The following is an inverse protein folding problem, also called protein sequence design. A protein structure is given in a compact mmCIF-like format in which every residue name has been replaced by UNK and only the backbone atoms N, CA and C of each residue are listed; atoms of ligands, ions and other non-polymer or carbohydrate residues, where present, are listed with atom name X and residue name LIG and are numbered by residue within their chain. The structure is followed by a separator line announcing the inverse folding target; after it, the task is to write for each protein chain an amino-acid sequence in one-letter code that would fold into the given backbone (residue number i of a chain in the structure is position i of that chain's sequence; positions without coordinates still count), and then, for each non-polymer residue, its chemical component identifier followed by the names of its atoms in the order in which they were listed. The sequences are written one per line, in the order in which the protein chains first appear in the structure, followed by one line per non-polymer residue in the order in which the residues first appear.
data_IF_433330910055
#
_entry.id   IF_433330910055
#
_cell.length_a   1.000
_cell.length_b   1.000
_cell.length_c   1.000
_cell.angle_alpha   90.00
_cell.angle_beta   90.00
_cell.angle_gamma   90.00
#
_symmetry.space_group_name_H-M   'P 1'
#
loop_
_entity.id
_entity.type
_entity.pdbx_description
1 polymer ?
#
# COMPACT_ATOMS: atom_id res chain seq x y z
N UNK A 1 -31.25 5.23 -1.95
CA UNK A 1 -29.77 5.71 -1.30
C UNK A 1 -29.08 5.94 -2.01
N UNK A 2 -28.20 6.95 -2.59
CA UNK A 2 -26.85 7.07 -3.54
C UNK A 2 -26.02 6.66 -2.69
N UNK A 3 -25.50 5.00 -3.12
CA UNK A 3 -24.09 5.03 -3.14
C UNK A 3 -23.17 5.76 -3.46
N UNK A 4 -22.75 6.23 -2.39
CA UNK A 4 -21.27 7.44 -2.45
C UNK A 4 -19.78 6.37 -3.41
N UNK A 5 -19.54 6.23 -4.62
CA UNK A 5 -18.35 5.57 -5.13
C UNK A 5 -17.21 6.42 -4.69
N UNK A 6 -17.05 6.42 -3.74
CA UNK A 6 -15.38 6.87 -3.44
C UNK A 6 -14.46 5.84 -4.45
N UNK A 7 -13.06 6.36 -4.76
CA UNK A 7 -12.17 5.85 -5.72
C UNK A 7 -12.44 4.24 -5.41
N UNK A 8 -13.30 3.51 -6.84
CA UNK A 8 -13.53 2.23 -6.94
C UNK A 8 -13.63 1.12 -6.11
N UNK A 9 -13.50 1.60 -4.89
CA UNK A 9 -13.61 0.37 -3.65
C UNK A 9 -14.73 -0.75 -3.34
N UNK A 10 -14.44 -1.89 -3.16
CA UNK A 10 -15.42 -2.66 -3.29
C UNK A 10 -15.71 -3.15 -2.05
N UNK A 11 -16.45 -2.69 -1.39
CA UNK A 11 -16.47 -2.32 0.35
C UNK A 11 -17.46 -3.96 0.57
N UNK A 12 -16.79 -4.18 1.26
CA UNK A 12 -17.54 -5.43 2.05
C UNK A 12 -16.53 -6.73 1.40
N UNK A 13 -15.77 -6.66 0.81
CA UNK A 13 -15.16 -7.80 0.04
C UNK A 13 -13.97 -8.35 0.91
N UNK A 14 -14.43 -10.11 0.94
CA UNK A 14 -12.82 -10.46 2.05
C UNK A 14 -11.80 -10.20 1.21
N UNK A 15 -10.46 -10.68 2.20
CA UNK A 15 -8.97 -10.67 1.41
C UNK A 15 -8.93 -11.35 0.25
N UNK A 16 -9.09 -12.65 0.72
CA UNK A 16 -8.93 -13.96 -0.62
C UNK A 16 -10.11 -13.30 -1.97
N UNK A 17 -11.43 -13.43 -1.72
CA UNK A 17 -12.07 -12.53 -2.89
C UNK A 17 -11.61 -11.38 -3.52
N UNK A 18 -10.71 -10.26 -2.68
CA UNK A 18 -10.49 -9.27 -3.34
C UNK A 18 -9.45 -9.63 -4.18
N UNK A 19 -8.08 -10.43 -4.05
CA UNK A 19 -7.13 -11.16 -3.98
C UNK A 19 -7.55 -12.07 -5.66
N UNK A 20 -8.89 -12.30 -5.61
CA UNK A 20 -9.28 -13.04 -6.38
C UNK A 20 -9.97 -12.22 -7.66
N UNK A 21 -10.33 -11.60 -7.52
CA UNK A 21 -11.45 -10.37 -8.29
C UNK A 21 -9.86 -9.46 -9.03
N UNK A 22 -9.10 -8.59 -7.84
CA UNK A 22 -7.84 -8.05 -9.01
C UNK A 22 -7.19 -8.89 -9.45
N UNK A 23 -6.68 -10.30 -9.63
CA UNK A 23 -6.38 -10.85 -10.58
C UNK A 23 -7.35 -11.40 -11.92
N UNK A 24 -8.53 -11.21 -11.36
CA UNK A 24 -9.61 -11.57 -13.05
C UNK A 24 -9.99 -10.29 -13.73
N UNK A 25 -9.97 -9.17 -13.29
CA UNK A 25 -9.47 -7.74 -13.17
C UNK A 25 -8.40 -6.98 -13.49
N UNK A 26 -7.15 -7.55 -13.92
CA UNK A 26 -6.43 -6.96 -14.00
C UNK A 26 -6.48 -5.19 -14.86
N UNK A 27 -7.52 -4.66 -15.45
CA UNK A 27 -7.13 -3.40 -15.94
C UNK A 27 -7.58 -2.93 -14.79
N UNK A 28 -8.32 -3.16 -13.29
CA UNK A 28 -8.61 -2.48 -12.71
C UNK A 28 -7.80 -2.46 -11.69
N UNK A 29 -7.11 -3.32 -11.17
CA UNK A 29 -5.60 -3.13 -10.64
C UNK A 29 -4.61 -2.23 -11.40
N UNK A 30 -4.48 -2.14 -12.41
CA UNK A 30 -3.81 -0.87 -13.48
C UNK A 30 -4.73 0.17 -13.53
N UNK A 31 -5.74 0.17 -13.40
CA UNK A 31 -6.39 1.43 -12.98
C UNK A 31 -5.73 2.40 -11.89
N UNK A 32 -5.87 1.77 -10.94
CA UNK A 32 -5.57 1.93 -9.16
C UNK A 32 -4.08 2.60 -9.47
N UNK A 33 -2.92 1.29 -9.92
CA UNK A 33 -2.05 2.18 -10.04
C UNK A 33 -1.70 3.19 -10.67
N UNK A 34 -2.59 3.68 -11.88
CA UNK A 34 -1.84 4.65 -12.57
C UNK A 34 -2.56 6.04 -11.51
N UNK A 35 -3.96 5.95 -10.96
CA UNK A 35 -4.14 6.77 -9.36
C UNK A 35 -3.26 7.22 -9.57
N UNK A 36 -2.98 6.47 -8.34
CA UNK A 36 -1.56 6.19 -7.45
C UNK A 36 -0.65 6.86 -8.12
N UNK A 37 -0.22 6.64 -9.06
CA UNK A 37 0.92 7.67 -9.65
C UNK A 37 1.00 9.18 -9.83
N UNK A 38 -0.84 9.08 -10.49
CA UNK A 38 -1.22 10.21 -10.87
C UNK A 38 -0.70 11.53 -9.18
N UNK A 39 -1.53 10.93 -7.99
CA UNK A 39 -1.34 11.12 -6.72
C UNK A 39 -0.47 11.78 -6.10
N UNK A 40 0.83 10.67 -6.60
CA UNK A 40 2.54 11.03 -6.01
C UNK A 40 2.27 12.48 -7.13
N UNK A 41 2.40 12.13 -8.53
CA UNK A 41 2.95 13.22 -9.38
C UNK A 41 2.15 15.05 -8.62
N UNK A 42 0.31 15.09 -8.16
CA UNK A 42 -0.03 16.27 -7.67
C UNK A 42 1.10 16.35 -6.37
N UNK A 43 1.42 15.80 -5.80
CA UNK A 43 2.28 15.87 -4.32
C UNK A 43 3.39 16.66 -5.04
N UNK A 44 4.08 16.67 -6.02
CA UNK A 44 5.10 17.07 -6.80
C UNK A 44 6.60 16.75 -6.21
N UNK A 45 6.52 15.53 -5.45
CA UNK A 45 7.70 15.20 -4.81
C UNK A 45 8.17 14.62 -5.78
N UNK A 46 9.54 14.94 -5.51
CA UNK A 46 10.69 14.33 -7.28
C UNK A 46 11.41 12.88 -7.11
N UNK A 47 11.15 12.90 -5.51
CA UNK A 47 11.62 10.99 -4.86
C UNK A 47 11.00 10.32 -3.75
N UNK A 48 10.19 10.25 -3.95
CA UNK A 48 9.28 9.79 -2.84
C UNK A 48 9.46 8.46 -2.24
N UNK A 49 9.80 8.58 -0.80
CA UNK A 49 10.19 7.06 -0.36
C UNK A 49 8.08 6.93 0.00
N UNK A 50 7.88 5.51 -0.22
CA UNK A 50 6.38 4.61 -0.36
C UNK A 50 7.14 3.68 0.76
N UNK A 51 5.97 4.06 1.49
CA UNK A 51 6.13 3.35 2.76
C UNK A 51 4.62 2.34 2.78
N UNK A 52 4.84 0.82 1.97
CA UNK A 52 3.53 0.05 1.58
C UNK A 52 2.99 -0.93 3.37
N UNK A 53 1.98 -0.52 3.51
CA UNK A 53 1.38 -1.77 4.56
C UNK A 53 0.94 -3.05 4.45
N UNK A 54 1.68 -3.93 4.91
CA UNK A 54 1.57 -5.00 4.60
C UNK A 54 1.83 -6.32 3.45
N UNK A 55 1.63 -7.64 3.30
CA UNK A 55 2.84 -7.73 2.70
C UNK A 55 1.74 -7.35 0.96
N UNK A 56 0.30 -7.57 1.03
CA UNK A 56 -0.54 -7.48 -0.19
C UNK A 56 -0.06 -6.27 -1.02
N UNK A 57 -0.38 -4.99 -0.10
CA UNK A 57 -0.18 -3.65 -0.88
C UNK A 57 1.60 -3.20 -1.41
N UNK A 58 2.09 -4.46 -0.41
CA UNK A 58 3.97 -4.33 -0.93
C UNK A 58 3.80 -4.83 -2.54
N UNK A 59 3.54 -6.04 -2.53
CA UNK A 59 3.56 -6.99 -3.34
C UNK A 59 3.53 -6.57 -4.82
N UNK A 60 1.68 -5.89 -4.76
CA UNK A 60 1.40 -4.79 -5.86
C UNK A 60 1.91 -3.99 -6.21
N UNK A 61 2.69 -3.05 -5.26
CA UNK A 61 3.19 -1.80 -5.72
C UNK A 61 4.90 -2.44 -5.96
N UNK A 62 5.54 -2.96 -6.01
CA UNK A 62 6.41 -3.82 -6.13
C UNK A 62 6.37 -4.87 -7.65
N UNK A 63 5.43 -5.09 -8.22
CA UNK A 63 5.16 -5.18 -9.52
C UNK A 63 4.82 -4.33 -10.09
N UNK A 64 4.44 -3.24 -9.91
CA UNK A 64 4.26 -2.23 -11.21
C UNK A 64 4.86 -1.60 -10.98
N UNK A 65 5.66 -0.70 -10.06
CA UNK A 65 6.32 0.97 -10.32
C UNK A 65 7.24 0.37 -9.47
N UNK A 66 8.08 -0.69 -8.55
CA UNK A 66 9.21 -1.12 -8.15
C UNK A 66 10.47 -0.84 -8.55
N UNK A 67 10.28 -0.56 -9.87
CA UNK A 67 11.49 -0.20 -10.63
C UNK A 67 11.53 1.71 -10.51
N UNK A 68 10.46 2.14 -10.29
CA UNK A 68 10.40 3.78 -10.19
C UNK A 68 10.35 4.47 -8.95
N UNK A 69 10.14 3.52 -8.39
CA UNK A 69 10.06 4.26 -6.72
C UNK A 69 10.92 3.36 -5.59
N UNK A 70 11.00 4.18 -4.42
CA UNK A 70 11.17 3.55 -3.26
C UNK A 70 10.66 3.17 -2.64
N UNK A 71 10.38 1.66 -2.57
CA UNK A 71 9.14 1.52 -1.73
C UNK A 71 9.85 0.28 -0.02
N UNK A 72 9.09 0.75 0.75
CA UNK A 72 9.71 -0.01 1.79
C UNK A 72 8.45 -0.81 2.02
N UNK A 73 8.67 -2.00 2.79
CA UNK A 73 7.35 -2.77 3.47
C UNK A 73 7.63 -2.57 5.25
N UNK A 74 6.31 -2.20 5.25
CA UNK A 74 5.81 -2.08 6.99
C UNK A 74 4.68 -3.48 7.34
N UNK A 75 4.81 -3.22 8.70
CA UNK A 75 3.82 -4.49 9.33
C UNK A 75 2.51 -3.74 9.00
N UNK A 76 0.98 -4.39 8.54
CA UNK A 76 -0.13 -3.72 8.85
C UNK A 76 -0.36 -3.05 10.21
N UNK A 77 -1.20 -2.13 10.07
CA UNK A 77 -1.63 -1.43 11.18
C UNK A 77 -2.45 -1.64 12.06
N UNK A 78 -3.18 -3.02 12.11
CA UNK A 78 -3.97 -3.82 12.61
C UNK A 78 -3.61 -4.68 13.34
N UNK A 79 -2.04 -4.77 13.60
CA UNK A 79 -1.53 -6.35 13.85
C UNK A 79 -2.02 -6.25 15.43
N UNK A 80 -1.89 -6.82 16.17
CA UNK A 80 -2.19 -7.10 17.60
C UNK A 80 -1.28 -6.92 18.49
N UNK A 81 -0.51 -5.63 18.38
CA UNK A 81 0.53 -5.32 19.39
C UNK A 81 0.44 -3.90 19.76
N UNK A 82 1.45 -3.47 21.06
CA UNK A 82 1.15 -2.17 21.38
C UNK A 82 1.59 -1.30 20.67
N UNK A 83 1.23 0.00 20.86
CA UNK A 83 1.41 1.36 19.96
C UNK A 83 3.12 1.30 19.68
N UNK A 84 3.42 1.17 20.96
CA UNK A 84 5.02 1.45 21.36
C UNK A 84 5.81 0.66 21.00
N UNK A 85 5.73 -0.92 20.59
CA UNK A 85 6.13 -1.81 19.89
C UNK A 85 5.96 -1.44 18.13
N UNK A 86 4.52 -1.31 17.86
CA UNK A 86 4.43 -1.20 16.30
C UNK A 86 5.64 0.48 15.85
N UNK A 87 5.58 1.10 16.79
CA UNK A 87 6.24 2.55 16.37
C UNK A 87 8.17 1.68 16.70
N UNK A 88 8.46 1.26 17.81
CA UNK A 88 9.66 0.51 17.30
C UNK A 88 9.92 -0.24 16.37
N UNK A 89 8.87 -1.17 15.78
CA UNK A 89 9.69 -1.69 14.82
C UNK A 89 9.56 -0.82 13.62
N UNK A 90 8.53 -0.39 12.73
CA UNK A 90 8.48 0.34 12.41
C UNK A 90 10.00 1.22 11.76
N UNK A 91 10.47 2.08 12.66
CA UNK A 91 11.29 2.80 13.05
C UNK A 91 12.70 1.91 12.75
N UNK A 92 12.44 0.70 13.02
CA UNK A 92 13.70 -0.28 12.96
C UNK A 92 13.95 -0.34 11.60
N UNK A 93 12.75 -0.65 10.71
CA UNK A 93 12.56 -1.16 9.55
C UNK A 93 13.11 0.33 8.63
N UNK A 94 12.80 1.24 8.92
CA UNK A 94 12.55 2.38 7.90
C UNK A 94 14.16 3.14 8.22
N UNK A 95 14.85 3.22 9.30
CA UNK A 95 16.25 3.47 9.68
C UNK A 95 17.32 2.67 9.15
N UNK A 96 17.29 1.24 9.32
CA UNK A 96 18.41 0.42 8.77
C UNK A 96 18.97 0.09 10.70
N UNK A 97 18.37 0.64 11.56
CA UNK A 97 19.06 1.22 12.65
C UNK A 97 18.80 -0.19 13.87
N UNK A 98 19.21 -0.99 14.27
CA UNK A 98 18.97 -1.69 15.60
C UNK A 98 18.65 -0.87 16.38
N UNK A 99 17.76 -0.54 17.12
CA UNK A 99 17.78 0.11 18.46
C UNK A 99 18.27 -0.05 19.55
N UNK A 100 19.34 -0.16 19.85
CA UNK A 100 19.93 -0.40 20.87
C UNK A 100 19.44 0.13 21.93
#
# INVERSE_FOLDING_TARGET
MKSNKGAGGVDGMGVDELLQYLKDNKDFELMNIRLFEQEIADLKCSDPLIIAFGNITFDILIKHIGNKYRIIKVMHYSQQISKENYKAIVWKTLLNKELE
#
